data_IF_096852982189
#
_entry.id   IF_096852982189
#
_cell.length_a   1.000
_cell.length_b   1.000
_cell.length_c   1.000
_cell.angle_alpha   90.00
_cell.angle_beta   90.00
_cell.angle_gamma   90.00
#
_symmetry.space_group_name_H-M   'P 1'
#
loop_
_entity.id
_entity.type
_entity.pdbx_description
1 polymer ?
#
# COMPACT_ATOMS: atom_id res chain seq x y z
N UNK A 1 -34.28 -24.86 14.16
CA UNK A 1 -33.94 -23.67 12.82
C UNK A 1 -33.20 -23.56 13.75
N UNK A 2 -31.78 -22.69 12.93
CA UNK A 2 -30.55 -22.07 13.80
C UNK A 2 -31.35 -20.45 13.77
N UNK A 3 -30.69 -19.50 14.99
CA UNK A 3 -31.25 -18.20 14.85
C UNK A 3 -30.72 -17.48 13.28
N UNK A 4 -30.00 -17.98 12.84
CA UNK A 4 -29.68 -17.42 11.25
C UNK A 4 -30.47 -17.51 10.43
N UNK A 5 -31.31 -18.62 10.38
CA UNK A 5 -32.55 -18.62 9.57
C UNK A 5 -34.43 -17.55 9.98
N UNK A 6 -34.18 -17.00 11.11
CA UNK A 6 -34.99 -16.68 11.96
C UNK A 6 -34.76 -15.26 11.38
N UNK A 7 -33.54 -14.52 11.08
CA UNK A 7 -32.91 -13.37 10.91
C UNK A 7 -33.50 -13.25 9.34
N UNK A 8 -33.23 -14.21 8.62
CA UNK A 8 -33.19 -14.12 7.34
C UNK A 8 -34.93 -14.31 6.60
N UNK A 9 -35.51 -15.08 7.30
CA UNK A 9 -36.84 -15.30 6.95
C UNK A 9 -37.43 -14.16 6.46
N UNK A 10 -37.28 -13.20 7.18
CA UNK A 10 -38.19 -11.63 6.82
C UNK A 10 -37.30 -11.14 5.55
N UNK A 11 -36.21 -11.22 5.40
CA UNK A 11 -35.33 -10.91 3.91
C UNK A 11 -35.57 -10.81 3.30
N UNK A 12 -36.12 -9.76 2.07
CA UNK A 12 -36.32 -10.11 0.40
C UNK A 12 -35.02 -10.19 0.01
N UNK A 13 -34.63 -10.97 -0.40
CA UNK A 13 -33.48 -11.36 -1.71
C UNK A 13 -33.77 -10.33 -2.75
N UNK A 14 -32.43 -9.61 -3.06
CA UNK A 14 -32.66 -8.74 -4.58
C UNK A 14 -32.67 -9.89 -5.27
N UNK A 15 -32.94 -9.72 -6.71
CA UNK A 15 -32.97 -10.43 -7.98
C UNK A 15 -31.58 -10.32 -8.20
N UNK A 16 -31.24 -11.41 -8.79
CA UNK A 16 -29.72 -11.59 -9.02
C UNK A 16 -29.79 -11.76 -10.85
N UNK A 17 -29.07 -10.68 -11.44
CA UNK A 17 -29.24 -10.83 -12.85
C UNK A 17 -27.50 -11.42 -13.48
N UNK A 18 -27.33 -12.08 -13.95
CA UNK A 18 -25.92 -11.82 -15.27
C UNK A 18 -25.81 -10.76 -16.12
N UNK A 19 -24.59 -10.10 -15.65
CA UNK A 19 -24.23 -8.75 -16.42
C UNK A 19 -22.85 -9.13 -17.13
N UNK A 20 -22.48 -9.17 -18.39
CA UNK A 20 -21.22 -9.02 -18.87
C UNK A 20 -20.98 -7.17 -19.42
N UNK A 21 -19.25 -7.33 -18.93
CA UNK A 21 -18.92 -5.64 -18.72
C UNK A 21 -17.68 -5.75 -19.50
N UNK A 22 -16.85 -5.00 -20.65
CA UNK A 22 -15.96 -4.88 -21.17
C UNK A 22 -15.45 -3.77 -20.70
N UNK A 23 -13.90 -4.24 -20.30
CA UNK A 23 -12.67 -3.70 -19.55
C UNK A 23 -12.05 -3.00 -20.90
N UNK A 24 -11.43 -1.71 -20.78
CA UNK A 24 -10.35 -0.92 -21.66
C UNK A 24 -8.95 -1.98 -21.21
N UNK A 25 -8.44 -2.82 -22.40
CA UNK A 25 -7.32 -3.92 -22.07
C UNK A 25 -5.83 -2.23 -22.14
N UNK A 26 -5.63 -1.68 -23.17
CA UNK A 26 -4.82 -0.59 -22.93
C UNK A 26 -3.90 -0.88 -21.77
N UNK A 27 -2.57 -0.93 -22.61
CA UNK A 27 -1.54 -1.52 -21.26
C UNK A 27 -0.25 -0.25 -21.80
N UNK A 28 0.86 -0.03 -20.65
CA UNK A 28 1.68 0.60 -20.90
C UNK A 28 2.51 -0.21 -21.65
N UNK A 29 3.61 0.35 -22.24
CA UNK A 29 4.37 -0.91 -22.81
C UNK A 29 5.97 -0.37 -21.59
N UNK A 30 5.98 0.52 -21.27
CA UNK A 30 7.62 1.37 -20.22
C UNK A 30 6.43 1.52 -19.16
N UNK A 31 6.02 0.99 -17.98
CA UNK A 31 5.80 1.19 -16.59
C UNK A 31 6.65 1.81 -16.04
N UNK A 32 8.29 1.38 -16.09
CA UNK A 32 9.56 2.18 -15.20
C UNK A 32 9.54 4.05 -15.40
N UNK A 33 9.48 3.94 -17.06
CA UNK A 33 10.01 5.02 -17.57
C UNK A 33 8.25 6.05 -17.73
N UNK A 34 7.16 5.45 -17.84
CA UNK A 34 5.80 6.27 -17.66
C UNK A 34 5.68 6.65 -15.90
N UNK A 35 6.34 6.12 -15.17
CA UNK A 35 6.19 6.55 -13.96
C UNK A 35 7.34 7.56 -13.18
N UNK A 36 8.42 7.27 -13.91
CA UNK A 36 9.61 7.82 -13.33
C UNK A 36 9.20 9.54 -14.09
N UNK A 37 8.53 9.65 -15.43
CA UNK A 37 8.37 11.03 -16.40
C UNK A 37 7.34 11.30 -15.31
N UNK A 38 6.21 10.72 -15.19
CA UNK A 38 5.36 11.28 -13.78
C UNK A 38 5.98 11.91 -12.77
N UNK A 39 6.41 11.07 -11.89
CA UNK A 39 7.32 11.50 -10.57
C UNK A 39 7.90 13.33 -11.03
N UNK A 40 8.75 13.61 -12.05
CA UNK A 40 9.37 14.60 -13.11
C UNK A 40 8.28 15.44 -13.04
N UNK A 41 7.44 15.43 -13.97
CA UNK A 41 6.32 16.32 -14.19
C UNK A 41 5.19 16.90 -13.37
N UNK A 42 5.06 16.19 -12.13
CA UNK A 42 4.24 16.36 -11.14
C UNK A 42 5.11 16.69 -9.86
N UNK A 43 6.30 17.34 -10.19
CA UNK A 43 7.75 18.09 -9.43
C UNK A 43 7.73 17.33 -7.92
N UNK A 44 7.39 16.32 -7.75
CA UNK A 44 7.54 15.14 -6.80
C UNK A 44 9.21 15.07 -6.28
N UNK A 45 9.63 15.26 -6.94
CA UNK A 45 11.37 15.62 -6.99
C UNK A 45 11.60 16.80 -5.65
N UNK A 46 10.36 17.92 -5.90
CA UNK A 46 10.42 19.28 -5.21
C UNK A 46 10.36 19.34 -3.62
N UNK A 47 8.95 18.05 -4.07
CA UNK A 47 8.72 18.19 -1.82
C UNK A 47 9.56 16.72 -1.28
N UNK A 48 11.09 16.20 -1.95
CA UNK A 48 11.61 15.22 -1.19
C UNK A 48 12.93 15.70 -1.10
N UNK A 49 13.49 15.85 0.04
CA UNK A 49 14.91 16.74 0.16
C UNK A 49 15.46 15.89 0.61
N UNK A 50 17.30 16.22 0.02
CA UNK A 50 18.06 15.08 0.83
C UNK A 50 18.22 14.81 2.52
N UNK A 51 18.00 13.73 2.66
CA UNK A 51 18.35 13.51 4.37
C UNK A 51 16.84 13.10 4.50
N UNK A 52 15.79 13.56 4.04
CA UNK A 52 14.70 13.02 4.95
C UNK A 52 13.92 11.28 4.67
N UNK A 53 13.41 10.72 5.53
CA UNK A 53 12.81 9.56 5.58
C UNK A 53 11.58 9.51 5.09
N UNK A 54 11.39 8.65 4.11
CA UNK A 54 10.06 8.48 3.04
C UNK A 54 10.06 6.63 3.14
N UNK A 55 8.34 6.74 4.21
CA UNK A 55 8.27 5.49 4.12
C UNK A 55 7.25 5.21 3.06
N UNK A 56 7.42 4.24 2.46
CA UNK A 56 6.72 3.66 1.13
C UNK A 56 5.55 2.34 1.51
N UNK A 57 4.12 2.21 0.99
CA UNK A 57 3.37 1.90 1.48
C UNK A 57 3.28 0.08 0.73
N UNK A 58 3.15 -0.86 1.72
CA UNK A 58 3.62 -2.33 0.54
C UNK A 58 2.22 -2.91 0.73
N UNK A 59 0.85 -2.82 -0.26
CA UNK A 59 0.35 -3.70 -0.19
C UNK A 59 -0.03 -5.17 0.40
N UNK A 60 -0.83 -5.73 0.36
CA UNK A 60 -1.27 -6.97 0.20
C UNK A 60 -1.58 -8.50 -1.12
N UNK A 61 -2.06 -7.32 -2.10
CA UNK A 61 -2.29 -7.32 -3.28
C UNK A 61 -1.38 -7.45 -4.34
N UNK A 62 -1.03 -8.33 -4.93
CA UNK A 62 -0.11 -7.68 -6.54
C UNK A 62 -0.56 -6.83 -7.15
N UNK A 63 -0.20 -6.22 -7.66
CA UNK A 63 -0.57 -5.21 -9.10
C UNK A 63 0.43 -5.75 -10.47
N UNK A 64 0.03 -5.52 -10.99
CA UNK A 64 0.91 -5.96 -12.50
C UNK A 64 1.92 -4.70 -12.29
N UNK A 65 3.28 -5.33 -12.94
CA UNK A 65 4.78 -4.77 -12.24
C UNK A 65 5.25 -4.32 -10.79
N UNK A 66 4.07 -4.94 -9.79
CA UNK A 66 4.09 -4.27 -8.62
C UNK A 66 5.51 -3.91 -7.94
N UNK A 67 6.42 -5.31 -7.80
CA UNK A 67 7.89 -5.19 -7.32
C UNK A 67 8.84 -3.92 -8.67
N UNK A 68 8.83 -3.89 -9.85
CA UNK A 68 9.08 -3.07 -10.75
C UNK A 68 8.81 -1.16 -10.94
N UNK A 69 7.51 -1.06 -10.02
CA UNK A 69 7.01 -0.25 -9.64
C UNK A 69 7.24 0.30 -8.23
N UNK A 70 7.41 -0.76 -7.04
CA UNK A 70 8.27 -0.53 -6.11
C UNK A 70 9.59 0.13 -6.31
N UNK A 71 10.39 -0.66 -7.11
CA UNK A 71 11.76 -0.75 -7.17
C UNK A 71 12.25 0.82 -7.82
N UNK A 72 11.20 1.20 -8.68
CA UNK A 72 11.42 2.67 -9.70
C UNK A 72 11.09 3.60 -8.79
N UNK A 73 10.29 3.73 -7.47
CA UNK A 73 10.32 4.59 -6.45
C UNK A 73 10.83 4.51 -5.49
N UNK A 74 11.78 3.16 -4.99
CA UNK A 74 12.95 3.67 -4.28
C UNK A 74 13.91 4.39 -5.12
N UNK A 75 14.38 3.99 -5.81
CA UNK A 75 15.20 4.48 -6.94
C UNK A 75 15.02 5.74 -6.85
N UNK A 76 13.98 6.75 -7.41
CA UNK A 76 13.50 7.71 -7.33
C UNK A 76 13.47 8.56 -6.30
N UNK A 77 13.34 8.17 -5.10
CA UNK A 77 13.65 8.53 -3.49
C UNK A 77 15.21 9.01 -3.33
N UNK A 78 16.07 8.06 -3.50
CA UNK A 78 17.35 7.62 -3.50
C UNK A 78 17.75 9.09 -4.34
N UNK A 79 17.49 8.79 -5.36
CA UNK A 79 17.91 10.27 -6.25
C UNK A 79 17.74 11.40 -5.82
N UNK A 80 16.69 11.93 -5.05
CA UNK A 80 16.75 12.58 -4.46
C UNK A 80 17.28 13.14 -2.77
N UNK A 81 18.62 12.17 -2.46
CA UNK A 81 19.26 11.98 -1.38
C UNK A 81 18.48 11.70 -0.44
N UNK A 82 17.35 11.16 -0.28
CA UNK A 82 16.61 10.70 1.04
C UNK A 82 16.70 9.16 1.39
N UNK A 83 16.24 8.83 2.21
CA UNK A 83 16.59 7.26 2.50
C UNK A 83 14.96 6.98 2.82
N UNK A 84 14.39 5.94 1.48
CA UNK A 84 13.07 5.60 1.58
C UNK A 84 13.22 3.84 2.20
N UNK A 85 12.01 3.56 2.76
CA UNK A 85 11.95 2.13 3.61
C UNK A 85 10.17 2.12 3.22
N UNK A 86 9.84 0.59 3.36
CA UNK A 86 8.93 0.03 3.04
C UNK A 86 8.29 -0.36 3.91
N UNK A 87 6.30 0.29 4.47
CA UNK A 87 6.26 -0.24 5.78
C UNK A 87 4.91 -1.19 5.30
N UNK A 88 4.66 -2.49 5.36
CA UNK A 88 3.30 -3.25 5.25
C UNK A 88 2.14 -2.32 5.46
N UNK A 89 0.88 -2.31 4.75
CA UNK A 89 -0.13 -1.26 4.49
C UNK A 89 -1.16 -2.80 3.83
N UNK A 90 -1.55 -3.04 5.12
CA UNK A 90 -2.47 -4.69 4.25
C UNK A 90 -3.46 -5.23 5.70
N UNK A 91 -3.87 -3.90 6.86
CA UNK A 91 -4.52 -4.56 7.56
C UNK A 91 -4.41 -5.88 8.62
N UNK A 92 -5.47 -6.62 8.41
CA UNK A 92 -5.23 -7.99 9.33
C UNK A 92 -4.80 -8.67 8.08
N UNK A 93 -4.40 -8.53 7.20
CA UNK A 93 -3.31 -9.40 6.61
C UNK A 93 -2.45 -9.81 7.27
N UNK A 94 -1.67 -11.19 6.55
CA UNK A 94 -0.61 -11.73 6.93
C UNK A 94 -0.77 -12.20 8.24
N UNK A 95 -2.21 -12.57 9.36
CA UNK A 95 -2.48 -12.87 9.95
C UNK A 95 -2.50 -11.93 11.43
N UNK A 96 -2.13 -10.41 10.90
CA UNK A 96 -2.19 -9.48 11.40
C UNK A 96 -1.25 -9.52 12.73
N UNK A 97 0.29 -10.09 11.72
CA UNK A 97 1.29 -9.88 12.62
C UNK A 97 2.38 -9.43 11.75
N UNK A 98 3.48 -8.80 12.49
CA UNK A 98 4.93 -8.36 11.67
C UNK A 98 5.61 -9.14 11.02
N UNK A 99 5.62 -10.68 10.97
CA UNK A 99 6.29 -11.88 10.20
C UNK A 99 5.19 -11.88 9.32
N UNK A 100 3.85 -12.57 9.48
CA UNK A 100 2.71 -12.69 8.59
C UNK A 100 2.76 -11.21 7.40
N UNK A 101 2.78 -10.28 7.19
CA UNK A 101 2.93 -9.20 6.78
C UNK A 101 4.28 -9.61 6.31
N UNK A 102 5.16 -9.52 6.30
CA UNK A 102 6.43 -9.28 5.69
C UNK A 102 6.49 -10.56 4.75
N UNK A 103 6.33 -11.47 5.04
CA UNK A 103 5.92 -13.20 4.29
C UNK A 103 5.21 -12.68 2.90
N UNK A 104 3.76 -11.68 3.74
CA UNK A 104 3.59 -11.36 2.14
C UNK A 104 3.89 -10.85 0.86
N UNK A 105 4.79 -9.52 1.68
CA UNK A 105 5.65 -8.87 0.86
C UNK A 105 6.43 -9.86 -0.03
N UNK A 106 7.18 -11.41 0.88
CA UNK A 106 7.92 -11.70 0.19
C UNK A 106 7.73 -12.35 -0.83
N UNK A 107 6.49 -13.05 -0.74
CA UNK A 107 5.70 -13.73 -1.49
C UNK A 107 4.77 -13.15 -3.41
N UNK A 108 5.10 -11.51 -2.85
CA UNK A 108 4.93 -10.98 -3.94
C UNK A 108 6.16 -10.39 -4.39
N UNK A 109 7.32 -10.57 -4.71
CA UNK A 109 8.76 -10.80 -4.71
C UNK A 109 9.39 -9.42 -4.14
N UNK A 110 8.66 -8.65 -3.31
CA UNK A 110 9.12 -7.41 -2.12
C UNK A 110 9.84 -8.08 -0.96
N UNK A 111 11.33 -7.75 -1.62
CA UNK A 111 12.37 -8.02 -0.46
C UNK A 111 12.97 -7.04 -0.58
N UNK A 112 13.91 -6.59 0.43
CA UNK A 112 15.02 -5.56 0.72
C UNK A 112 16.19 -5.71 -0.64
N UNK A 113 16.45 -7.10 -0.71
CA UNK A 113 17.15 -7.67 -1.76
C UNK A 113 16.58 -6.91 -3.53
N UNK A 114 15.67 -7.12 -4.36
CA UNK A 114 14.76 -6.89 -4.84
C UNK A 114 14.21 -5.37 -4.87
N UNK A 115 14.02 -4.41 -4.00
CA UNK A 115 13.51 -3.12 -4.00
C UNK A 115 14.77 -2.54 -3.81
N UNK A 116 15.84 -3.23 -2.96
CA UNK A 116 16.96 -2.35 -2.64
C UNK A 116 16.80 -1.37 -1.36
N UNK A 117 15.77 -1.28 -0.61
CA UNK A 117 15.64 -0.54 0.98
C UNK A 117 15.18 -1.36 1.92
N UNK A 118 15.06 -0.94 3.37
CA UNK A 118 14.57 -1.91 4.48
C UNK A 118 13.36 -1.71 4.16
N UNK A 119 12.51 -3.25 4.63
CA UNK A 119 11.61 -3.48 4.84
C UNK A 119 11.25 -3.65 6.33
N UNK A 120 10.54 -2.59 7.14
CA UNK A 120 9.80 -2.15 8.35
C UNK A 120 8.71 -2.93 8.70
N UNK A 121 8.24 -4.11 9.35
CA UNK A 121 7.02 -4.35 9.56
C UNK A 121 6.91 -4.55 10.74
N UNK A 122 5.74 -4.15 11.38
CA UNK A 122 5.63 -3.36 12.68
C UNK A 122 4.56 -3.75 13.16
N UNK A 123 3.78 -3.76 14.15
CA UNK A 123 2.62 -3.81 14.87
C UNK A 123 2.28 -2.54 15.94
N UNK A 124 3.05 -1.94 16.10
CA UNK A 124 3.05 -0.94 16.90
C UNK A 124 2.45 0.64 15.82
N UNK A 125 1.72 0.91 16.74
CA UNK A 125 1.06 2.31 16.06
C UNK A 125 0.88 3.69 16.92
N UNK A 126 0.85 4.47 16.65
CA UNK A 126 0.07 6.01 17.00
C UNK A 126 -1.10 6.59 16.58
N UNK A 127 -1.53 6.54 17.56
CA UNK A 127 -2.99 7.58 17.61
C UNK A 127 -2.88 8.87 16.37
N UNK A 128 -3.08 9.31 15.32
CA UNK A 128 -2.77 10.41 14.80
C UNK A 128 -3.61 11.73 14.76
N UNK A 129 -5.32 11.56 15.36
CA UNK A 129 -6.22 11.80 15.48
C UNK A 129 -7.44 11.58 15.97
N UNK A 130 -8.22 12.44 15.32
CA UNK A 130 -9.87 11.65 15.86
C UNK A 130 -10.63 12.36 14.35
N UNK A 131 -11.32 11.30 14.49
CA UNK A 131 -12.63 11.72 13.15
C UNK A 131 -13.73 12.83 13.78
N UNK A 132 -14.51 13.19 13.22
CA UNK A 132 -15.92 14.33 13.63
C UNK A 132 -16.56 13.50 14.85
N UNK A 133 -16.73 12.13 14.45
CA UNK A 133 -17.60 11.45 15.49
C UNK A 133 -16.44 10.79 16.75
N UNK A 134 -15.63 11.48 17.24
CA UNK A 134 -14.40 10.56 18.08
C UNK A 134 -13.78 9.50 18.22
N UNK A 135 -13.40 8.79 16.85
CA UNK A 135 -13.04 7.57 17.14
C UNK A 135 -11.35 7.85 16.60
N UNK A 136 -10.59 7.65 17.32
CA UNK A 136 -9.46 7.06 17.00
C UNK A 136 -8.70 7.23 16.22
N UNK A 137 -8.25 7.44 15.55
CA UNK A 137 -7.31 7.12 13.93
C UNK A 137 -5.84 6.96 14.35
N UNK A 138 -5.55 5.77 14.12
CA UNK A 138 -3.95 4.83 14.27
C UNK A 138 -3.25 4.76 13.20
N UNK A 139 -2.02 5.36 12.88
CA UNK A 139 -1.18 4.47 12.32
C UNK A 139 0.53 3.90 12.32
N UNK A 140 0.71 3.33 11.76
CA UNK A 140 2.38 2.36 11.77
C UNK A 140 3.18 3.24 12.27
N UNK A 141 3.50 3.59 13.56
CA UNK A 141 4.38 4.35 14.41
C UNK A 141 5.68 4.81 13.35
N UNK A 142 6.13 3.84 12.51
CA UNK A 142 7.29 4.41 11.58
C UNK A 142 7.29 4.65 10.22
N UNK A 143 5.57 4.91 9.85
CA UNK A 143 5.22 5.47 8.93
C UNK A 143 5.30 6.84 9.70
N UNK A 144 4.17 7.49 10.80
CA UNK A 144 4.66 8.33 11.43
C UNK A 144 5.57 9.06 11.67
N UNK A 145 6.49 8.52 11.78
CA UNK A 145 8.01 9.09 11.86
C UNK A 145 8.70 9.28 10.86
N UNK A 146 8.26 9.44 9.84
CA UNK A 146 9.10 9.56 8.60
C UNK A 146 8.56 10.92 8.05
N UNK A 147 9.10 11.53 7.07
CA UNK A 147 9.07 12.69 6.89
C UNK A 147 8.50 13.21 5.71
N UNK A 148 7.72 12.17 4.82
CA UNK A 148 7.04 11.52 4.35
C UNK A 148 6.33 10.28 3.92
N UNK A 149 5.47 10.36 3.31
CA UNK A 149 4.69 9.07 2.80
C UNK A 149 4.15 8.85 1.80
N UNK A 150 4.61 7.87 0.84
CA UNK A 150 4.16 7.97 -0.26
C UNK A 150 3.22 6.21 -0.50
N UNK A 151 2.05 6.36 -1.05
CA UNK A 151 1.30 5.42 -1.02
C UNK A 151 1.30 4.59 -2.53
N UNK A 152 1.30 3.24 -2.37
CA UNK A 152 1.32 2.28 -3.84
C UNK A 152 0.33 1.32 -3.13
#
# INVERSE_FOLDING_TARGET
MSQINEILDNIKLPQIMKVSQTFDNTKLDDVEGDLNQKLIDKNIKDKIKPGMKIAITGGSRGISSYKELMKTIVSFVKKCGATPFIVPSMGSHGGGTSEGQENMLKKLGITKKSVGCEIISSMDVVEVGRTSKDLSVYIDKNAANADGIILL
#
